data_IF_680910926888
#
_entry.id   IF_680910926888
#
_cell.length_a   1.000
_cell.length_b   1.000
_cell.length_c   1.000
_cell.angle_alpha   90.00
_cell.angle_beta   90.00
_cell.angle_gamma   90.00
#
_symmetry.space_group_name_H-M   'P 1'
#
loop_
_entity.id
_entity.type
_entity.pdbx_description
1 polymer ?
#
# COMPACT_ATOMS: atom_id res chain seq x y z
N UNK A 1 -4.12 4.65 -10.66
CA UNK A 1 -3.29 3.77 -11.00
C UNK A 1 -2.35 4.09 -11.06
N UNK A 2 -1.09 3.36 -10.32
CA UNK A 2 0.38 3.65 -10.68
C UNK A 2 0.86 2.26 -11.55
N UNK A 3 1.84 2.48 -12.93
CA UNK A 3 2.56 1.70 -13.16
C UNK A 3 2.97 1.30 -12.75
N UNK A 4 3.78 0.01 -12.24
CA UNK A 4 4.80 -0.30 -11.56
C UNK A 4 5.54 -2.03 -12.32
N UNK A 5 6.57 -2.28 -12.32
CA UNK A 5 6.95 -3.41 -12.49
C UNK A 5 6.59 -4.76 -11.54
N UNK A 6 6.09 -6.07 -12.15
CA UNK A 6 6.02 -7.19 -11.33
C UNK A 6 6.53 -7.29 -10.18
N UNK A 7 8.20 -7.29 -10.54
CA UNK A 7 8.92 -7.63 -9.71
C UNK A 7 9.39 -6.27 -8.59
N UNK A 8 8.97 -5.58 -8.92
CA UNK A 8 8.97 -4.00 -7.70
C UNK A 8 7.67 -4.43 -6.71
N UNK A 9 7.01 -4.91 -6.89
CA UNK A 9 5.98 -5.43 -5.63
C UNK A 9 5.92 -7.03 -4.50
N UNK A 10 5.75 -6.50 -3.57
CA UNK A 10 5.87 -7.11 -2.39
C UNK A 10 5.40 -8.81 -2.36
N UNK A 11 5.19 -9.44 -2.01
CA UNK A 11 4.76 -10.77 -1.96
C UNK A 11 3.27 -10.25 -1.20
N UNK A 12 2.10 -10.60 -1.46
CA UNK A 12 1.30 -10.18 -0.59
C UNK A 12 0.45 -8.93 -1.34
N UNK A 13 0.80 -8.24 -2.42
CA UNK A 13 0.52 -6.98 -2.78
C UNK A 13 -0.35 -7.52 -3.89
N UNK A 14 -1.64 -6.62 -4.13
CA UNK A 14 -2.73 -7.22 -4.81
C UNK A 14 -2.43 -5.91 -5.85
N UNK A 15 -3.00 -6.16 -7.48
CA UNK A 15 -2.26 -5.47 -8.25
C UNK A 15 -3.32 -6.14 -9.48
N UNK A 16 -3.29 -5.04 -10.77
CA UNK A 16 -4.26 -4.92 -11.60
C UNK A 16 -3.94 -5.29 -12.60
N UNK A 17 -4.51 -6.11 -13.82
CA UNK A 17 -4.16 -5.69 -15.27
C UNK A 17 -5.49 -5.13 -15.71
N UNK A 18 -5.00 -3.93 -16.19
CA UNK A 18 -6.07 -3.13 -17.19
C UNK A 18 -5.88 -2.98 -18.20
N UNK A 19 -7.55 -3.17 -19.22
CA UNK A 19 -7.42 -3.03 -20.37
C UNK A 19 -8.49 -1.48 -21.01
N UNK A 20 -7.65 -0.52 -20.97
CA UNK A 20 -8.66 0.74 -20.91
C UNK A 20 -9.82 1.13 -22.16
N UNK A 21 -9.59 0.34 -23.33
CA UNK A 21 -10.11 0.19 -24.68
C UNK A 21 -11.37 -0.40 -24.24
N UNK A 22 -11.54 -1.93 -23.50
CA UNK A 22 -12.71 -2.70 -23.58
C UNK A 22 -13.69 -2.60 -21.93
N UNK A 23 -12.39 -1.27 -21.10
CA UNK A 23 -13.16 -1.28 -19.63
C UNK A 23 -13.36 -2.14 -19.40
N UNK A 24 -11.71 -3.20 -18.83
CA UNK A 24 -11.68 -4.64 -18.29
C UNK A 24 -10.69 -4.61 -16.85
N UNK A 25 -11.04 -4.62 -15.84
CA UNK A 25 -9.95 -4.65 -14.73
C UNK A 25 -10.38 -5.94 -14.36
N UNK A 26 -8.63 -7.12 -14.34
CA UNK A 26 -8.98 -7.76 -13.64
C UNK A 26 -7.85 -7.69 -12.47
N UNK A 27 -7.99 -8.16 -11.20
CA UNK A 27 -7.42 -8.29 -10.05
C UNK A 27 -6.31 -9.29 -9.46
N UNK A 28 -5.17 -9.71 -9.47
CA UNK A 28 -4.08 -10.56 -8.81
C UNK A 28 -3.39 -10.08 -7.62
N UNK A 29 -3.05 -10.85 -6.83
CA UNK A 29 -2.08 -10.98 -6.02
C UNK A 29 -0.67 -11.65 -6.06
N UNK A 30 0.27 -11.36 -5.76
CA UNK A 30 1.57 -11.59 -5.66
C UNK A 30 1.48 -12.52 -4.26
N UNK A 31 1.50 -13.94 -4.83
CA UNK A 31 1.96 -15.36 -4.59
C UNK A 31 3.21 -15.31 -3.78
N UNK A 32 4.28 -15.54 -5.17
CA UNK A 32 5.81 -15.70 -4.33
C UNK A 32 6.22 -15.53 -5.93
N UNK A 33 7.80 -14.58 -5.69
CA UNK A 33 8.47 -14.40 -6.93
C UNK A 33 9.96 -15.39 -6.80
N UNK A 34 10.37 -16.15 -7.77
CA UNK A 34 10.78 -17.19 -8.14
C UNK A 34 12.11 -16.27 -9.50
N UNK A 35 13.12 -16.25 -8.62
CA UNK A 35 14.49 -15.70 -9.67
C UNK A 35 14.90 -16.44 -10.96
N UNK A 36 14.58 -17.95 -10.79
CA UNK A 36 15.09 -19.15 -11.61
C UNK A 36 13.73 -20.03 -11.92
N UNK A 37 12.56 -19.73 -12.44
CA UNK A 37 11.82 -20.52 -13.06
C UNK A 37 11.14 -20.87 -14.31
N UNK A 38 11.82 -21.71 -15.15
CA UNK A 38 11.14 -22.34 -16.36
C UNK A 38 12.47 -22.09 -17.94
N UNK A 39 12.15 -22.87 -18.47
CA UNK A 39 12.97 -23.56 -19.55
C UNK A 39 13.12 -21.95 -21.05
N UNK A 40 12.30 -20.66 -20.47
CA UNK A 40 12.91 -19.64 -20.99
C UNK A 40 13.52 -19.20 -20.02
N UNK A 41 14.71 -18.45 -20.50
CA UNK A 41 15.46 -17.52 -19.43
C UNK A 41 15.05 -15.83 -19.89
N UNK A 42 14.07 -15.50 -18.47
CA UNK A 42 14.17 -14.23 -18.26
C UNK A 42 14.86 -13.74 -17.50
N UNK A 43 15.45 -12.65 -17.68
CA UNK A 43 16.52 -12.00 -16.65
C UNK A 43 16.35 -11.37 -15.20
N UNK A 44 14.75 -10.80 -15.64
CA UNK A 44 14.02 -10.25 -14.33
C UNK A 44 13.58 -11.76 -13.68
N UNK A 45 13.62 -12.85 -14.19
CA UNK A 45 12.82 -14.15 -13.32
C UNK A 45 11.40 -13.90 -13.21
N UNK A 46 10.75 -15.11 -12.36
CA UNK A 46 8.75 -15.36 -12.44
C UNK A 46 8.28 -14.71 -11.55
N UNK A 47 7.48 -14.76 -11.35
CA UNK A 47 6.27 -14.40 -9.96
C UNK A 47 5.20 -15.21 -10.46
N UNK A 48 4.99 -16.15 -9.24
CA UNK A 48 3.11 -16.76 -9.34
C UNK A 48 2.14 -15.99 -8.70
N UNK A 49 1.31 -15.75 -9.31
CA UNK A 49 0.41 -14.75 -9.24
C UNK A 49 -0.87 -15.53 -9.15
N UNK A 50 -2.13 -15.29 -8.16
CA UNK A 50 -3.58 -16.13 -8.51
C UNK A 50 -4.26 -14.84 -8.29
N UNK A 51 -5.78 -15.13 -8.72
CA UNK A 51 -6.71 -14.25 -8.97
C UNK A 51 -6.82 -13.85 -7.57
N UNK A 52 -7.36 -12.63 -7.09
CA UNK A 52 -7.62 -12.15 -5.78
C UNK A 52 -8.89 -12.56 -5.49
N UNK A 53 -10.14 -13.29 -6.41
CA UNK A 53 -11.30 -13.05 -6.09
C UNK A 53 -11.80 -14.81 -7.27
N UNK A 54 -12.23 -14.68 -7.21
CA UNK A 54 -13.23 -16.29 -7.18
C UNK A 54 -13.80 -15.94 -8.68
N UNK A 55 -12.92 -16.51 -9.65
CA UNK A 55 -13.65 -16.64 -11.29
C UNK A 55 -15.38 -16.85 -11.12
N UNK A 56 -15.72 -17.92 -10.58
CA UNK A 56 -16.88 -18.35 -10.81
C UNK A 56 -16.87 -19.64 -9.69
N UNK A 57 -18.53 -20.26 -9.41
CA UNK A 57 -18.20 -21.42 -8.41
C UNK A 57 -18.19 -22.53 -9.11
N UNK A 58 -17.78 -23.85 -9.30
CA UNK A 58 -17.39 -25.06 -10.12
C UNK A 58 -17.06 -25.81 -9.67
N UNK A 59 -16.98 -26.93 -10.48
CA UNK A 59 -17.07 -28.30 -9.88
C UNK A 59 -15.64 -28.30 -10.25
N UNK A 60 -14.41 -29.53 -9.54
CA UNK A 60 -13.31 -29.17 -9.90
C UNK A 60 -13.45 -30.36 -11.37
N UNK A 61 -14.27 -31.41 -11.27
CA UNK A 61 -14.34 -32.36 -12.45
C UNK A 61 -16.17 -32.67 -12.07
N UNK A 62 -16.64 -32.56 -13.59
CA UNK A 62 -17.86 -33.18 -13.52
C UNK A 62 -18.40 -34.72 -13.25
N UNK A 63 -16.83 -35.22 -13.79
CA UNK A 63 -17.54 -36.98 -13.30
C UNK A 63 -17.05 -37.58 -12.56
N UNK A 64 -16.10 -36.41 -11.36
CA UNK A 64 -15.80 -36.70 -10.16
C UNK A 64 -14.73 -37.23 -10.14
N UNK A 65 -13.83 -37.17 -10.65
CA UNK A 65 -12.47 -37.43 -10.82
C UNK A 65 -11.49 -36.65 -10.11
N UNK A 66 -10.90 -36.86 -9.31
CA UNK A 66 -9.37 -35.92 -8.89
C UNK A 66 -8.27 -35.74 -9.45
N UNK A 67 -8.04 -36.54 -10.62
CA UNK A 67 -6.75 -36.21 -11.49
C UNK A 67 -7.53 -34.64 -12.44
N UNK A 68 -6.36 -33.66 -11.70
CA UNK A 68 -6.57 -32.13 -12.76
C UNK A 68 -5.74 -32.73 -14.54
N UNK A 69 -5.25 -33.68 -14.36
CA UNK A 69 -4.87 -33.69 -16.42
C UNK A 69 -6.45 -34.08 -16.89
N UNK A 70 -7.12 -34.33 -16.29
CA UNK A 70 -8.48 -34.68 -16.88
C UNK A 70 -9.61 -34.02 -16.86
N UNK A 71 -9.56 -33.06 -15.51
CA UNK A 71 -10.17 -32.77 -15.28
C UNK A 71 -11.16 -31.05 -15.67
N UNK A 72 -12.50 -31.26 -15.71
CA UNK A 72 -13.43 -30.56 -16.57
C UNK A 72 -13.10 -29.14 -16.14
N UNK A 73 -12.12 -28.64 -14.92
CA UNK A 73 -12.28 -27.64 -14.75
C UNK A 73 -11.05 -26.91 -15.63
N UNK A 74 -9.93 -27.69 -15.40
CA UNK A 74 -8.51 -27.46 -16.34
C UNK A 74 -9.12 -27.23 -17.34
N UNK A 75 -9.84 -28.32 -18.10
CA UNK A 75 -10.61 -27.44 -19.50
C UNK A 75 -10.92 -26.27 -19.60
N UNK A 76 -12.21 -25.83 -18.86
CA UNK A 76 -12.67 -24.57 -19.25
C UNK A 76 -11.57 -23.65 -18.44
N UNK A 77 -10.51 -23.78 -17.15
CA UNK A 77 -9.42 -22.76 -17.70
C UNK A 77 -8.75 -22.70 -19.00
N UNK A 78 -8.07 -23.44 -19.52
CA UNK A 78 -7.38 -23.57 -21.09
C UNK A 78 -8.54 -23.20 -22.02
N UNK A 79 -9.36 -23.36 -22.58
CA UNK A 79 -10.50 -23.43 -23.64
C UNK A 79 -11.29 -22.34 -23.46
N UNK A 80 -12.02 -21.54 -22.34
CA UNK A 80 -12.73 -20.98 -22.07
C UNK A 80 -11.77 -19.50 -21.41
N UNK A 81 -11.08 -19.25 -20.22
CA UNK A 81 -11.16 -18.55 -19.60
C UNK A 81 -9.50 -17.68 -20.49
N UNK A 82 -8.45 -18.68 -20.20
CA UNK A 82 -7.20 -18.79 -21.19
C UNK A 82 -7.25 -17.61 -22.21
N UNK A 83 -7.95 -17.84 -23.20
CA UNK A 83 -8.32 -17.12 -24.43
C UNK A 83 -8.75 -15.51 -24.33
N UNK A 84 -9.65 -15.65 -23.69
CA UNK A 84 -10.35 -14.27 -22.68
C UNK A 84 -9.83 -13.90 -22.02
N UNK A 85 -8.72 -14.29 -21.59
CA UNK A 85 -7.64 -13.07 -20.99
C UNK A 85 -6.61 -12.31 -21.71
N UNK A 86 -6.39 -13.34 -22.55
CA UNK A 86 -5.20 -13.07 -23.39
C UNK A 86 -5.98 -12.06 -24.80
N UNK A 87 -6.99 -12.15 -24.56
CA UNK A 87 -8.01 -11.30 -25.63
C UNK A 87 -7.92 -10.48 -25.03
N UNK A 88 -8.58 -9.72 -23.80
CA UNK A 88 -8.34 -8.44 -23.32
C UNK A 88 -7.27 -8.11 -22.52
N UNK A 89 -6.22 -8.72 -22.22
CA UNK A 89 -4.87 -8.55 -22.06
C UNK A 89 -3.85 -9.04 -23.02
N UNK A 90 -3.17 -8.28 -24.25
CA UNK A 90 -2.71 -8.67 -25.03
C UNK A 90 -1.33 -8.66 -24.36
N UNK A 91 -0.76 -7.98 -23.21
CA UNK A 91 0.75 -7.82 -23.10
C UNK A 91 0.94 -9.43 -22.60
N UNK A 92 -0.30 -10.44 -21.77
CA UNK A 92 0.28 -11.56 -21.40
C UNK A 92 0.69 -12.63 -22.20
N UNK A 93 0.28 -12.42 -23.89
CA UNK A 93 0.78 -13.24 -24.43
C UNK A 93 1.86 -13.87 -24.62
N UNK A 94 2.91 -12.70 -24.05
CA UNK A 94 4.26 -12.62 -24.20
C UNK A 94 5.04 -13.11 -22.67
N UNK A 95 3.96 -12.60 -21.88
CA UNK A 95 4.45 -12.55 -20.36
C UNK A 95 3.92 -14.20 -19.20
N UNK A 96 2.81 -13.96 -19.64
CA UNK A 96 2.10 -15.85 -19.47
C UNK A 96 3.55 -16.73 -19.79
N UNK A 97 3.54 -17.98 -18.61
CA UNK A 97 4.65 -19.08 -19.08
C UNK A 97 3.47 -19.94 -18.81
N UNK A 98 4.19 -21.35 -19.35
CA UNK A 98 4.08 -23.03 -19.32
C UNK A 98 5.06 -23.07 -17.57
N UNK A 99 4.24 -23.46 -17.07
CA UNK A 99 4.92 -24.25 -15.77
C UNK A 99 4.54 -25.66 -15.57
N UNK A 100 5.50 -26.48 -15.47
CA UNK A 100 5.46 -27.80 -14.21
C UNK A 100 4.41 -27.97 -12.96
N UNK A 101 3.25 -28.53 -13.03
CA UNK A 101 2.17 -29.07 -11.42
C UNK A 101 2.76 -30.49 -11.43
N UNK A 102 3.55 -30.41 -9.98
CA UNK A 102 3.52 -31.79 -9.40
C UNK A 102 1.69 -32.10 -8.59
N UNK A 103 1.75 -32.87 -9.09
CA UNK A 103 0.28 -34.13 -9.29
C UNK A 103 0.36 -35.27 -7.81
N UNK A 104 1.63 -34.58 -6.61
CA UNK A 104 1.78 -35.58 -5.64
C UNK A 104 0.30 -35.11 -4.51
N UNK A 105 -0.37 -36.49 -4.53
CA UNK A 105 -1.44 -36.32 -3.38
C UNK A 105 -1.37 -35.91 -2.33
N UNK A 106 -2.54 -35.87 -1.45
CA UNK A 106 -1.72 -34.90 -0.14
C UNK A 106 -1.07 -36.36 1.29
N UNK A 107 -2.00 -37.09 0.49
CA UNK A 107 -0.97 -38.66 1.35
C UNK A 107 0.45 -39.15 0.95
N UNK A 108 0.54 -38.36 -0.21
CA UNK A 108 2.43 -38.65 -0.45
C UNK A 108 2.21 -39.46 -2.19
N UNK A 109 1.10 -40.34 -2.67
CA UNK A 109 0.85 -41.24 -3.41
C UNK A 109 0.80 -40.23 -5.05
N UNK A 110 1.77 -40.86 -5.51
CA UNK A 110 2.07 -40.03 -7.55
C UNK A 110 1.80 -40.62 -8.58
N UNK A 111 0.89 -41.26 -8.23
CA UNK A 111 0.09 -41.95 -9.57
C UNK A 111 -0.41 -40.88 -10.63
N UNK A 112 -0.62 -39.78 -10.20
CA UNK A 112 -0.99 -38.73 -11.67
C UNK A 112 0.38 -37.92 -11.99
N UNK A 113 1.25 -38.05 -11.52
CA UNK A 113 2.84 -37.58 -11.63
C UNK A 113 2.57 -35.95 -11.73
N UNK A 114 2.96 -35.48 -13.04
CA UNK A 114 2.99 -34.14 -13.13
C UNK A 114 2.07 -33.43 -14.13
N UNK A 115 1.62 -32.36 -14.45
CA UNK A 115 1.47 -31.96 -16.04
C UNK A 115 2.03 -30.54 -16.45
N UNK A 116 1.84 -29.93 -17.38
CA UNK A 116 2.13 -28.42 -17.93
C UNK A 116 1.17 -27.44 -17.90
N UNK A 117 1.12 -26.74 -17.35
CA UNK A 117 -0.47 -25.52 -17.69
C UNK A 117 0.55 -24.03 -17.89
N UNK A 118 -0.21 -23.06 -18.46
CA UNK A 118 0.28 -22.18 -18.64
C UNK A 118 -1.22 -20.91 -17.40
N UNK A 119 -2.01 -21.80 -17.12
CA UNK A 119 -3.02 -21.61 -15.89
C UNK A 119 -3.24 -22.44 -14.97
N UNK A 120 -3.38 -22.59 -13.61
CA UNK A 120 -3.61 -23.65 -13.03
C UNK A 120 -4.66 -23.31 -11.80
N UNK A 121 -4.56 -24.12 -10.95
CA UNK A 121 -5.01 -23.72 -9.82
C UNK A 121 -3.69 -24.13 -8.67
N UNK A 122 -3.78 -23.33 -7.63
CA UNK A 122 -2.39 -23.33 -5.95
C UNK A 122 -2.69 -24.90 -5.41
N UNK A 123 -1.53 -25.52 -5.31
CA UNK A 123 -1.73 -26.72 -4.71
C UNK A 123 -1.77 -26.27 -2.80
N UNK A 124 -1.72 -27.58 -2.52
CA UNK A 124 -2.02 -27.20 -1.09
C UNK A 124 -0.65 -27.14 -0.25
N UNK A 125 0.24 -27.11 -1.22
CA UNK A 125 1.67 -26.99 -0.40
C UNK A 125 2.06 -25.63 -0.60
N UNK A 126 1.58 -24.43 -1.55
CA UNK A 126 2.00 -23.57 -2.09
C UNK A 126 1.07 -22.38 -0.96
N UNK A 127 -0.35 -23.27 -1.21
CA UNK A 127 -1.46 -22.60 -0.71
C UNK A 127 -0.68 -22.63 1.22
N UNK A 128 -0.27 -23.21 1.56
CA UNK A 128 0.35 -23.65 3.36
C UNK A 128 1.51 -22.66 3.00
N UNK A 129 2.38 -22.86 2.23
CA UNK A 129 3.65 -21.98 2.65
C UNK A 129 3.12 -20.26 2.40
N UNK A 130 2.31 -19.51 1.62
CA UNK A 130 1.53 -18.16 1.14
C UNK A 130 0.17 -18.29 2.35
N UNK A 131 -0.11 -18.94 3.23
CA UNK A 131 -1.17 -18.65 4.05
C UNK A 131 -1.67 -17.67 4.57
N UNK A 132 -0.07 -16.75 4.79
CA UNK A 132 -0.85 -15.93 5.61
C UNK A 132 -0.77 -14.26 4.51
N UNK A 133 -0.59 -14.61 3.05
CA UNK A 133 -1.80 -13.39 2.77
C UNK A 133 -3.03 -13.97 2.19
N UNK A 134 -3.55 -14.34 2.78
CA UNK A 134 -5.22 -14.84 2.72
C UNK A 134 -6.07 -14.00 3.67
N UNK A 135 -6.75 -13.19 3.28
CA UNK A 135 -7.48 -12.84 4.42
C UNK A 135 -8.96 -13.39 3.73
N UNK A 136 -9.21 -14.53 3.64
CA UNK A 136 -10.81 -14.79 2.84
C UNK A 136 -11.91 -14.33 3.58
N UNK A 137 -12.54 -13.49 3.04
CA UNK A 137 -14.17 -13.63 3.39
C UNK A 137 -15.26 -14.24 4.04
N UNK A 138 -15.87 -14.53 4.68
CA UNK A 138 -16.96 -15.39 5.24
C UNK A 138 -17.75 -16.36 3.99
N UNK A 139 -17.45 -17.70 3.76
CA UNK A 139 -18.21 -18.26 2.36
C UNK A 139 -17.38 -18.62 1.44
N UNK A 140 -16.30 -18.20 1.60
CA UNK A 140 -15.74 -18.37 0.35
C UNK A 140 -14.87 -20.04 0.40
N UNK A 141 -15.51 -21.13 -0.46
CA UNK A 141 -14.48 -22.41 -0.26
C UNK A 141 -13.89 -22.38 -1.78
N UNK A 142 -12.33 -23.12 -1.67
CA UNK A 142 -11.88 -22.95 -3.29
C UNK A 142 -11.04 -24.18 -3.52
N UNK A 143 -11.21 -24.75 -4.95
CA UNK A 143 -10.41 -25.95 -5.20
C UNK A 143 -8.96 -25.60 -5.15
N UNK A 144 -8.02 -26.65 -4.81
CA UNK A 144 -6.89 -26.36 -5.00
C UNK A 144 -6.40 -28.13 -6.04
N UNK A 145 -5.46 -27.80 -6.81
CA UNK A 145 -5.12 -29.14 -7.54
C UNK A 145 -4.54 -30.74 -7.02
N UNK A 146 -4.12 -29.94 -5.69
CA UNK A 146 -3.79 -31.25 -5.08
C UNK A 146 -5.40 -32.27 -4.96
N UNK A 147 -4.74 -33.37 -5.62
CA UNK A 147 -5.66 -34.72 -4.71
C UNK A 147 -5.95 -35.31 -3.33
N UNK A 148 -6.71 -35.48 -2.83
CA UNK A 148 -6.80 -36.16 -1.67
C UNK A 148 -5.89 -37.38 -0.93
N UNK A 149 -6.24 -38.21 -2.26
CA UNK A 149 -5.46 -39.90 -2.22
C UNK A 149 -5.70 -40.02 -4.01
N UNK A 150 -4.88 -41.20 -4.29
CA UNK A 150 -4.98 -41.93 -5.83
C UNK A 150 -5.62 -43.02 -5.97
N UNK A 151 -6.34 -43.55 -7.20
CA UNK A 151 -6.80 -44.85 -7.10
C UNK A 151 -6.00 -45.86 -6.92
N UNK A 152 -4.45 -45.95 -6.25
CA UNK A 152 -3.81 -47.40 -5.63
C UNK A 152 -4.10 -47.24 -4.04
N UNK A 153 -4.33 -45.74 -3.73
CA UNK A 153 -4.73 -45.35 -2.09
C UNK A 153 -5.87 -45.81 -2.05
N UNK A 154 -7.01 -45.94 -3.03
CA UNK A 154 -8.15 -46.18 -2.68
C UNK A 154 -9.48 -45.22 -2.81
N UNK A 155 -8.59 -43.89 -3.45
CA UNK A 155 -9.42 -42.19 -3.29
C UNK A 155 -9.17 -41.82 -4.77
N UNK A 156 -10.28 -41.54 -5.45
CA UNK A 156 -9.90 -40.80 -6.88
C UNK A 156 -11.47 -39.80 -6.99
N UNK A 157 -11.59 -39.46 -5.60
CA UNK A 157 -12.91 -38.58 -5.82
C UNK A 157 -12.83 -37.50 -4.85
N UNK A 158 -11.66 -36.89 -4.60
CA UNK A 158 -11.62 -35.85 -3.54
C UNK A 158 -10.03 -35.04 -3.85
N UNK A 159 -10.66 -33.76 -4.08
CA UNK A 159 -9.33 -32.48 -4.23
C UNK A 159 -9.75 -32.23 -3.29
N UNK A 160 -8.56 -31.33 -2.89
CA UNK A 160 -8.09 -30.65 -1.81
C UNK A 160 -8.61 -29.30 -1.50
N UNK A 161 -9.26 -28.92 -0.91
CA UNK A 161 -10.15 -27.67 -1.09
C UNK A 161 -9.66 -26.63 0.33
N UNK A 162 -9.67 -25.06 0.43
CA UNK A 162 -9.65 -24.71 1.45
C UNK A 162 -10.97 -23.79 2.34
N UNK A 163 -11.27 -23.90 2.97
CA UNK A 163 -12.61 -23.39 3.91
C UNK A 163 -12.25 -22.09 4.18
N UNK A 164 -13.90 -21.36 4.65
CA UNK A 164 -13.23 -20.40 4.76
C UNK A 164 -12.74 -19.73 5.79
N UNK A 165 -12.29 -20.41 6.79
CA UNK A 165 -11.53 -19.89 7.78
C UNK A 165 -9.74 -20.51 7.40
N UNK A 166 -9.80 -20.82 6.00
CA UNK A 166 -7.93 -20.90 5.79
C UNK A 166 -7.97 -21.97 5.87
N UNK A 167 -9.03 -23.03 6.74
CA UNK A 167 -8.48 -24.32 7.09
C UNK A 167 -8.41 -25.17 5.46
N UNK A 168 -7.62 -26.48 5.31
CA UNK A 168 -7.75 -27.29 4.27
C UNK A 168 -8.59 -28.43 4.82
N UNK A 169 -9.35 -28.72 4.05
CA UNK A 169 -9.95 -29.71 3.77
C UNK A 169 -10.19 -30.62 2.57
N UNK A 170 -10.95 -31.64 2.53
CA UNK A 170 -10.84 -32.67 0.87
C UNK A 170 -12.62 -32.49 0.94
N UNK A 171 -13.07 -32.75 -0.63
CA UNK A 171 -14.13 -32.19 -0.83
C UNK A 171 -14.24 -33.08 -2.11
N UNK A 172 -15.69 -33.84 -2.89
CA UNK A 172 -16.12 -34.21 -3.98
C UNK A 172 -15.96 -33.84 -5.33
N UNK A 173 -15.05 -33.70 -6.23
CA UNK A 173 -14.60 -33.39 -7.37
C UNK A 173 -15.74 -33.08 -8.11
N UNK A 174 -16.84 -33.76 -7.81
CA UNK A 174 -18.13 -33.10 -8.44
C UNK A 174 -18.82 -31.74 -7.95
N UNK A 175 -18.99 -31.58 -6.60
CA UNK A 175 -19.54 -30.73 -6.05
C UNK A 175 -19.31 -29.07 -6.61
N UNK A 176 -20.34 -28.82 -7.50
CA UNK A 176 -20.01 -27.05 -8.10
C UNK A 176 -19.88 -26.17 -7.31
N UNK A 177 -19.93 -26.15 -5.79
CA UNK A 177 -20.24 -24.81 -5.04
C UNK A 177 -18.85 -24.20 -4.38
N UNK A 178 -17.82 -24.81 -4.80
CA UNK A 178 -16.24 -24.21 -5.04
C UNK A 178 -15.79 -23.18 -5.56
N UNK A 179 -14.82 -22.14 -5.20
CA UNK A 179 -14.25 -21.34 -5.84
C UNK A 179 -13.39 -21.85 -6.90
N UNK A 180 -12.73 -20.74 -7.58
CA UNK A 180 -12.05 -21.32 -9.05
C UNK A 180 -11.40 -19.87 -8.48
N UNK A 181 -10.21 -20.27 -8.47
CA UNK A 181 -8.87 -18.88 -8.47
C UNK A 181 -7.91 -19.64 -9.21
N UNK A 182 -7.35 -19.00 -10.77
CA UNK A 182 -6.93 -18.99 -11.72
C UNK A 182 -5.28 -18.62 -10.73
N UNK A 183 -4.13 -19.52 -10.78
CA UNK A 183 -3.01 -19.09 -10.26
C UNK A 183 -2.27 -18.86 -12.01
N UNK A 184 -0.99 -18.23 -12.48
CA UNK A 184 -0.22 -18.24 -13.63
C UNK A 184 0.70 -17.96 -12.62
N UNK A 185 2.15 -18.28 -13.76
CA UNK A 185 2.86 -17.50 -13.88
C UNK A 185 3.34 -16.40 -14.68
N UNK A 186 4.04 -15.20 -14.19
CA UNK A 186 4.16 -14.13 -15.21
C UNK A 186 5.54 -13.74 -15.14
N UNK A 187 6.10 -12.93 -16.13
CA UNK A 187 7.54 -12.70 -16.05
C UNK A 187 7.58 -11.66 -15.17
N UNK A 188 8.17 -11.33 -14.77
CA UNK A 188 8.16 -10.61 -13.34
C UNK A 188 8.69 -9.36 -13.89
N UNK A 189 9.33 -8.80 -14.98
CA UNK A 189 9.31 -7.60 -15.99
C UNK A 189 7.97 -6.95 -16.70
N UNK A 190 6.88 -7.56 -15.89
CA UNK A 190 5.46 -7.39 -16.66
C UNK A 190 5.20 -5.94 -15.87
N UNK A 191 5.05 -4.95 -16.76
CA UNK A 191 3.74 -4.10 -15.93
C UNK A 191 2.54 -4.05 -15.80
N UNK A 192 2.05 -3.57 -14.66
CA UNK A 192 0.83 -4.26 -13.63
C UNK A 192 0.48 -2.54 -13.02
N UNK A 193 -0.92 -2.66 -12.99
CA UNK A 193 -1.37 -1.36 -12.25
C UNK A 193 -1.03 -1.47 -10.89
N UNK A 194 -1.03 -1.30 -9.84
CA UNK A 194 -1.43 -0.91 -8.62
C UNK A 194 -2.67 -0.20 -8.17
N UNK A 195 -3.46 -0.12 -7.31
CA UNK A 195 -4.37 1.00 -6.61
C UNK A 195 -2.99 1.90 -6.21
N UNK A 196 -3.63 3.27 -6.37
CA UNK A 196 -2.54 4.04 -5.78
C UNK A 196 -3.31 4.19 -4.00
N UNK A 197 -2.34 3.19 -3.14
CA UNK A 197 -2.39 4.16 -1.93
C UNK A 197 -1.04 5.34 -2.82
N UNK A 198 -2.03 6.52 -2.32
CA UNK A 198 -1.40 7.89 -2.53
C UNK A 198 -0.18 7.74 -1.57
N UNK A 199 1.22 6.72 -2.43
CA UNK A 199 2.07 7.14 -1.27
C UNK A 199 2.64 8.75 -0.74
N UNK A 200 1.61 9.60 -0.40
CA UNK A 200 1.63 10.47 0.05
C UNK A 200 1.00 10.76 1.43
N UNK A 201 0.09 9.70 2.08
CA UNK A 201 -0.81 9.68 3.54
C UNK A 201 0.66 9.01 4.39
N UNK A 202 1.64 8.72 4.15
CA UNK A 202 2.49 8.84 5.19
C UNK A 202 3.55 9.69 5.16
N UNK A 203 3.44 10.93 4.05
CA UNK A 203 4.02 11.44 4.69
C UNK A 203 3.58 12.72 5.06
N UNK A 204 3.65 13.09 6.48
CA UNK A 204 3.01 14.34 7.14
C UNK A 204 2.97 15.48 6.16
N UNK A 205 2.12 16.40 5.83
CA UNK A 205 2.32 17.59 5.07
C UNK A 205 3.49 18.71 5.58
N UNK A 206 4.21 19.43 4.67
CA UNK A 206 5.14 20.21 5.02
C UNK A 206 5.05 20.67 6.13
N UNK A 207 4.19 21.06 6.62
CA UNK A 207 3.65 21.91 7.59
C UNK A 207 3.75 20.82 9.13
N UNK A 208 3.12 19.67 8.72
CA UNK A 208 3.17 18.25 10.02
C UNK A 208 4.79 18.01 10.41
N UNK A 209 5.55 17.89 8.77
CA UNK A 209 6.94 17.70 9.42
C UNK A 209 7.66 18.74 10.03
N UNK A 210 7.25 20.74 9.81
CA UNK A 210 7.83 21.07 10.33
C UNK A 210 7.10 21.47 11.81
N UNK A 211 5.90 21.04 12.58
CA UNK A 211 5.19 20.98 13.62
C UNK A 211 5.96 19.45 14.36
N UNK A 212 6.11 18.44 13.90
CA UNK A 212 6.93 17.18 14.38
C UNK A 212 8.51 17.55 14.23
N UNK A 213 9.00 18.30 14.39
CA UNK A 213 10.26 18.75 13.69
C UNK A 213 10.76 19.55 15.26
N UNK A 214 9.67 20.62 15.13
CA UNK A 214 9.59 21.68 17.21
C UNK A 214 9.14 20.42 17.84
N UNK A 215 7.99 20.12 17.81
CA UNK A 215 7.83 18.79 19.06
C UNK A 215 8.95 18.09 19.24
N UNK A 216 9.81 17.68 18.31
CA UNK A 216 11.22 16.66 18.50
C UNK A 216 12.18 17.41 19.48
N UNK A 217 12.38 18.76 18.94
CA UNK A 217 13.12 19.92 19.56
C UNK A 217 12.95 20.32 21.29
N UNK A 218 11.71 20.17 21.25
CA UNK A 218 11.19 20.42 22.60
C UNK A 218 11.53 19.15 23.58
N UNK A 219 10.76 17.96 23.11
CA UNK A 219 11.49 16.68 23.93
C UNK A 219 12.57 16.31 24.17
N UNK A 220 13.59 16.51 23.26
CA UNK A 220 14.91 16.01 23.37
C UNK A 220 15.43 16.94 24.20
N UNK A 221 15.47 18.51 24.02
CA UNK A 221 16.19 19.51 25.29
C UNK A 221 15.26 20.27 26.10
N UNK A 222 14.38 19.63 26.40
CA UNK A 222 13.31 20.37 27.20
C UNK A 222 12.76 21.65 27.20
N UNK A 223 11.76 21.91 27.74
CA UNK A 223 11.17 23.29 26.98
C UNK A 223 11.76 24.86 28.04
N UNK A 224 12.27 24.62 29.34
CA UNK A 224 13.38 25.71 29.74
C UNK A 224 14.37 25.93 28.68
N UNK A 225 15.03 24.85 28.06
CA UNK A 225 16.14 25.19 27.78
C UNK A 225 15.36 26.21 26.28
N UNK A 226 14.34 25.35 25.71
CA UNK A 226 14.33 25.96 24.47
C UNK A 226 13.40 27.75 25.06
N UNK A 227 12.45 27.68 25.71
CA UNK A 227 12.52 29.17 26.56
C UNK A 227 13.98 30.05 26.16
N UNK A 228 14.92 29.33 26.90
CA UNK A 228 16.59 30.02 26.77
C UNK A 228 17.03 30.96 25.64
N UNK A 229 16.70 29.92 24.68
CA UNK A 229 16.99 29.85 23.37
C UNK A 229 15.95 30.88 22.48
N UNK A 230 15.12 30.72 22.49
CA UNK A 230 13.72 31.65 22.43
C UNK A 230 14.49 33.67 22.89
N UNK A 231 15.02 33.71 24.09
CA UNK A 231 15.27 34.74 24.65
C UNK A 231 16.69 35.16 23.70
N UNK A 232 17.40 34.44 23.60
CA UNK A 232 18.81 34.53 23.06
C UNK A 232 19.07 35.38 21.30
N UNK A 233 17.60 34.30 20.93
CA UNK A 233 17.13 34.66 19.72
C UNK A 233 16.45 35.99 19.49
N UNK A 234 15.81 36.78 20.07
CA UNK A 234 15.14 37.98 20.26
C UNK A 234 16.28 38.92 20.48
N UNK A 235 16.77 38.47 21.53
CA UNK A 235 18.29 39.44 21.88
C UNK A 235 19.44 39.60 20.82
N UNK A 236 19.62 38.58 19.55
CA UNK A 236 20.18 38.57 18.64
C UNK A 236 19.44 39.43 17.20
N UNK A 237 18.75 39.29 17.08
CA UNK A 237 17.59 40.11 16.70
C UNK A 237 17.26 41.61 16.82
N UNK A 238 17.47 41.66 17.84
CA UNK A 238 17.38 43.21 18.78
C UNK A 238 19.07 44.07 18.30
N UNK A 239 19.93 43.05 18.50
CA UNK A 239 21.17 43.79 18.37
C UNK A 239 21.20 44.10 16.56
N UNK A 240 20.85 42.98 15.73
CA UNK A 240 20.67 43.26 14.70
C UNK A 240 20.00 44.26 13.76
N UNK A 241 18.70 44.96 14.64
CA UNK A 241 17.88 45.97 14.00
C UNK A 241 18.45 46.81 14.18
N UNK A 242 18.93 47.24 15.53
CA UNK A 242 20.24 48.03 16.36
C UNK A 242 20.84 48.72 14.69
N UNK A 243 21.64 48.21 14.79
CA UNK A 243 22.93 48.10 13.88
C UNK A 243 22.30 48.73 12.16
N UNK A 244 21.32 48.12 12.19
CA UNK A 244 20.25 48.67 10.95
C UNK A 244 19.93 50.22 10.78
N UNK A 245 19.44 50.98 12.25
CA UNK A 245 18.74 51.83 12.49
C UNK A 245 20.52 52.82 12.89
N UNK A 246 21.65 52.16 13.06
CA UNK A 246 23.20 52.99 13.06
C UNK A 246 23.80 53.06 11.23
N UNK A 247 23.06 52.52 10.77
CA UNK A 247 23.36 52.26 9.44
C UNK A 247 22.89 53.61 8.55
N UNK A 248 21.39 53.41 8.74
CA UNK A 248 20.38 54.59 8.40
C UNK A 248 20.96 55.87 9.07
N UNK A 249 20.55 55.61 10.05
CA UNK A 249 20.92 57.38 10.89
C UNK A 249 22.41 57.95 10.59
N UNK A 250 23.57 56.79 10.18
CA UNK A 250 24.80 57.29 10.87
C UNK A 250 25.93 56.46 9.42
N UNK A 251 24.89 56.02 9.15
CA UNK A 251 25.91 55.67 7.24
C UNK A 251 26.96 53.88 7.98
N UNK A 252 26.67 53.70 8.71
CA UNK A 252 27.67 53.01 9.95
C UNK A 252 27.47 51.33 8.95
N UNK A 253 28.21 50.51 8.22
CA UNK A 253 28.28 49.12 8.19
C UNK A 253 27.77 48.73 6.87
N UNK A 254 27.63 47.43 6.64
CA UNK A 254 27.85 47.00 5.02
C UNK A 254 26.20 46.64 4.71
N UNK A 255 25.52 47.35 3.88
CA UNK A 255 24.18 46.94 3.99
C UNK A 255 23.70 45.55 3.76
N UNK A 256 24.57 45.00 2.71
CA UNK A 256 24.04 43.71 2.25
C UNK A 256 23.92 42.62 3.62
N UNK A 257 25.24 42.91 4.16
CA UNK A 257 25.59 41.79 5.52
C UNK A 257 24.70 42.63 6.87
N UNK A 258 24.09 43.64 6.87
CA UNK A 258 23.20 43.88 7.80
C UNK A 258 21.64 43.72 7.27
N UNK A 259 21.43 43.87 6.27
CA UNK A 259 20.17 42.62 5.99
C UNK A 259 20.40 41.82 5.72
N UNK A 260 21.07 40.87 5.59
CA UNK A 260 21.59 39.45 5.67
C UNK A 260 21.13 39.14 7.17
N UNK A 261 21.99 39.69 8.08
CA UNK A 261 21.89 39.66 9.43
C UNK A 261 20.47 39.35 10.23
N UNK A 262 19.70 40.38 9.73
CA UNK A 262 18.63 40.51 10.22
C UNK A 262 17.62 39.57 9.70
N UNK A 263 18.30 38.72 8.15
CA UNK A 263 16.81 38.15 7.65
C UNK A 263 17.13 36.24 8.60
N UNK A 264 18.24 36.35 8.60
CA UNK A 264 18.94 34.92 9.74
C UNK A 264 18.27 35.37 10.99
N UNK A 265 18.58 36.19 11.92
CA UNK A 265 18.15 36.74 13.40
C UNK A 265 16.34 36.31 13.00
N UNK A 266 15.78 36.78 12.22
CA UNK A 266 14.38 36.88 12.21
C UNK A 266 13.97 34.83 11.05
N UNK A 267 14.34 34.85 11.29
CA UNK A 267 14.13 33.40 10.80
C UNK A 267 14.54 32.39 12.21
N UNK A 268 15.39 32.66 12.75
CA UNK A 268 15.20 32.10 14.27
C UNK A 268 14.59 32.31 14.72
N UNK A 269 14.09 34.00 14.76
CA UNK A 269 12.99 34.04 16.36
C UNK A 269 11.81 33.21 15.47
N UNK A 270 11.58 33.31 13.96
CA UNK A 270 10.64 32.48 13.81
C UNK A 270 10.27 30.93 14.13
N UNK A 271 11.64 30.37 14.25
CA UNK A 271 11.40 28.98 14.48
C UNK A 271 11.35 28.73 15.73
N UNK A 272 11.56 29.78 16.87
CA UNK A 272 11.69 29.89 18.39
C UNK A 272 10.26 30.04 18.41
N UNK A 273 9.38 31.01 17.33
CA UNK A 273 8.15 31.17 18.10
C UNK A 273 7.00 30.00 17.75
N UNK A 274 7.48 29.29 16.98
CA UNK A 274 6.31 27.98 16.52
C UNK A 274 6.90 26.84 17.94
N UNK A 275 8.27 27.06 17.97
CA UNK A 275 8.34 25.61 19.47
C UNK A 275 8.09 26.08 20.40
N UNK A 276 7.40 27.46 20.74
CA UNK A 276 6.83 28.43 21.91
C UNK A 276 5.48 28.06 21.96
N UNK A 277 4.87 27.73 20.39
CA UNK A 277 3.31 27.26 20.25
C UNK A 277 3.38 25.84 20.77
N UNK A 278 4.24 25.17 20.46
CA UNK A 278 4.22 23.77 21.33
C UNK A 278 3.94 23.75 22.43
N UNK A 279 4.79 24.40 23.17
CA UNK A 279 4.80 24.30 24.90
C UNK A 279 3.91 25.04 25.48
N UNK A 280 3.46 26.63 25.11
CA UNK A 280 2.48 27.27 25.92
C UNK A 280 0.84 26.49 24.81
N UNK A 281 0.59 26.55 23.81
CA UNK A 281 -0.17 26.59 22.86
C UNK A 281 -0.71 27.39 21.34
N UNK A 282 -1.67 27.31 20.58
CA UNK A 282 -1.86 28.13 19.85
C UNK A 282 -2.25 29.78 20.67
N UNK A 283 -1.80 30.77 19.73
CA UNK A 283 -2.25 31.78 20.35
C UNK A 283 -3.27 33.08 19.55
N UNK A 284 -4.10 31.53 18.63
CA UNK A 284 -4.74 32.72 17.41
C UNK A 284 -5.88 33.73 17.73
N UNK A 285 -6.16 33.41 19.44
CA UNK A 285 -7.36 34.58 19.65
C UNK A 285 -6.44 35.80 20.56
N UNK A 286 -5.71 36.05 20.89
CA UNK A 286 -4.67 36.68 21.49
C UNK A 286 -4.14 37.47 20.12
N UNK A 287 -3.55 36.63 18.71
CA UNK A 287 -3.09 37.46 17.50
C UNK A 287 -4.56 38.17 16.86
N UNK A 288 -5.77 37.72 17.00
CA UNK A 288 -6.90 38.42 15.81
C UNK A 288 -7.28 39.47 16.89
N UNK A 289 -7.00 39.43 18.06
CA UNK A 289 -7.36 40.71 19.00
C UNK A 289 -6.27 41.91 18.56
N UNK A 290 -4.70 41.60 18.63
CA UNK A 290 -3.98 42.52 18.71
C UNK A 290 -4.06 42.82 17.25
N UNK A 291 -4.42 41.84 16.27
CA UNK A 291 -4.88 42.64 14.70
C UNK A 291 -6.03 43.45 14.86
N UNK A 292 -7.15 43.24 15.29
CA UNK A 292 -7.78 44.22 15.47
C UNK A 292 -7.66 45.92 15.79
N UNK A 293 -7.17 45.50 17.16
CA UNK A 293 -6.35 47.12 17.19
C UNK A 293 -5.39 47.78 16.67
N UNK A 294 -4.35 46.81 15.68
CA UNK A 294 -3.76 47.16 14.93
C UNK A 294 -4.62 48.36 13.39
N UNK A 295 -5.47 47.56 13.22
CA UNK A 295 -6.54 47.83 12.15
C UNK A 295 -6.61 49.22 12.75
N UNK A 296 -7.34 49.35 13.60
CA UNK A 296 -8.23 49.97 14.55
C UNK A 296 -6.92 51.70 14.97
N UNK A 297 -5.70 51.40 14.98
CA UNK A 297 -4.68 52.07 14.86
C UNK A 297 -4.33 52.91 13.67
N UNK A 298 -4.42 52.10 12.64
CA UNK A 298 -4.11 52.40 10.94
C UNK A 298 -5.44 52.93 10.29
N UNK A 299 -6.45 52.40 10.86
CA UNK A 299 -7.55 53.27 10.16
C UNK A 299 -8.57 52.24 9.13
N UNK A 300 -7.68 50.63 9.15
CA UNK A 300 -8.09 49.92 8.07
C UNK A 300 -9.32 49.23 8.91
N UNK A 301 -10.58 48.56 7.85
CA UNK A 301 -11.59 47.43 8.24
C UNK A 301 -10.45 45.99 9.29
N UNK A 302 -11.51 45.65 10.07
CA UNK A 302 -10.76 44.68 10.96
C UNK A 302 -10.96 43.49 9.92
N UNK A 303 -10.41 42.44 9.99
CA UNK A 303 -9.85 41.18 9.57
C UNK A 303 -10.91 39.84 9.86
N UNK A 304 -11.31 39.63 9.18
CA UNK A 304 -12.48 38.05 9.26
C UNK A 304 -11.32 37.12 9.68
N UNK A 305 -11.05 36.69 10.67
CA UNK A 305 -10.12 35.49 11.38
C UNK A 305 -11.09 34.82 12.03
N UNK A 306 -11.59 33.32 12.13
CA UNK A 306 -11.89 32.91 12.74
C UNK A 306 -11.88 32.65 14.46
N UNK A 307 -12.38 33.42 15.02
CA UNK A 307 -13.35 33.29 16.93
C UNK A 307 -13.27 31.61 17.20
N UNK A 308 -12.90 31.27 18.04
CA UNK A 308 -13.86 29.88 19.22
C UNK A 308 -15.19 30.89 19.21
N UNK A 309 -16.24 30.22 18.81
CA UNK A 309 -17.73 30.26 19.14
C UNK A 309 -17.37 30.40 20.61
N UNK A 310 -18.02 31.47 21.37
CA UNK A 310 -17.93 31.83 23.04
C UNK A 310 -18.75 30.20 23.90
N UNK A 311 -17.39 29.89 24.77
CA UNK A 311 -17.66 28.39 25.29
C UNK A 311 -18.87 28.69 26.67
N UNK A 312 -19.97 27.43 26.37
CA UNK A 312 -21.05 27.58 27.34
C UNK A 312 -20.61 28.17 28.88
N UNK A 313 -21.65 29.25 29.35
CA UNK A 313 -21.27 29.04 30.82
C UNK A 313 -21.63 28.22 31.16
N UNK A 314 -20.87 27.92 32.28
CA UNK A 314 -21.06 26.67 33.33
C UNK A 314 -22.15 27.24 34.35
N UNK A 315 -23.09 27.00 34.35
CA UNK A 315 -24.09 27.50 35.06
C UNK A 315 -23.69 26.15 36.70
N UNK A 316 -22.80 26.66 37.70
CA UNK A 316 -23.41 26.17 38.55
C UNK A 316 -24.09 26.27 39.45
N UNK A 317 -25.51 25.14 39.41
CA UNK A 317 -26.10 25.16 40.73
C UNK A 317 -25.90 24.46 42.04
#
# INVERSE_FOLDING_TARGET
MKKVKLNDLGRGVHFFLENFIEDKKVEFVVVRHFPECGEAQSPEGYTLVEAAEDLCKAAFDNGGCNDWRTASLRKYLHEDYLPKLLESFPELKDAAVTFLRDLTADDGLKDYGTCTDTVSLLTADEYKANRDIYMDPPGTWRWLITPDSTPSGGGSSFARVVNTDGTLSNDYAYIGVRGVRPALYLKSGLLVSVEGVDEDKDELTPEQKETALYEAAVEKFGEDAQMLIAVEELGELSKALLKWLRYKNFDQGRRDELLKAIAEERADVGIMLNQLEVIFGENSEAEAEKLDHLADLVGLPRLDFPRKEGGETCECS
#
